data_IF_735954234875
#
_entry.id   IF_735954234875
#
_cell.length_a   1.000
_cell.length_b   1.000
_cell.length_c   1.000
_cell.angle_alpha   90.00
_cell.angle_beta   90.00
_cell.angle_gamma   90.00
#
_symmetry.space_group_name_H-M   'P 1'
#
loop_
_entity.id
_entity.type
_entity.pdbx_description
1 polymer ?
#
# COMPACT_ATOMS: atom_id res chain seq x y z
N UNK A 1 52.79 -23.47 -27.45
CA UNK A 1 52.82 -21.92 -27.70
C UNK A 1 51.18 -21.90 -26.82
N UNK A 2 51.55 -21.75 -25.14
CA UNK A 2 51.28 -20.08 -25.10
C UNK A 2 49.96 -19.67 -24.35
N UNK A 3 50.14 -19.41 -23.41
CA UNK A 3 50.52 -18.99 -22.66
C UNK A 3 50.13 -18.92 -21.52
N UNK A 4 50.38 -19.44 -19.71
CA UNK A 4 50.55 -18.37 -18.60
C UNK A 4 49.50 -17.57 -18.38
N UNK A 5 48.46 -17.45 -17.16
CA UNK A 5 49.13 -17.46 -15.97
C UNK A 5 47.91 -17.32 -14.71
N UNK A 6 48.67 -17.73 -13.80
CA UNK A 6 47.97 -17.59 -12.19
C UNK A 6 46.60 -18.67 -11.83
N UNK A 7 46.48 -19.33 -10.94
CA UNK A 7 45.86 -19.79 -9.25
C UNK A 7 46.47 -18.46 -8.62
N UNK A 8 45.79 -18.01 -7.74
CA UNK A 8 45.51 -18.85 -6.30
C UNK A 8 43.93 -18.28 -5.80
N UNK A 9 43.41 -19.35 -5.14
CA UNK A 9 42.94 -19.74 -3.32
C UNK A 9 42.57 -18.60 -2.71
N UNK A 10 41.78 -18.17 -1.97
CA UNK A 10 41.28 -17.87 -0.80
C UNK A 10 40.03 -18.39 -0.03
N UNK A 11 40.25 -19.58 0.21
CA UNK A 11 39.50 -19.53 1.93
C UNK A 11 39.41 -19.30 2.58
N UNK A 12 38.45 -19.41 3.87
CA UNK A 12 38.45 -18.60 4.75
C UNK A 12 37.00 -17.93 4.94
N UNK A 13 35.89 -17.81 5.73
CA UNK A 13 35.93 -18.31 7.16
C UNK A 13 34.51 -18.42 7.38
N UNK A 14 34.31 -19.41 8.36
CA UNK A 14 32.95 -19.34 9.35
C UNK A 14 33.11 -18.53 9.51
N UNK A 15 31.57 -17.96 10.22
CA UNK A 15 31.16 -16.74 11.38
C UNK A 15 29.32 -17.23 11.31
N UNK A 16 29.94 -18.13 12.52
CA UNK A 16 28.66 -18.57 13.82
C UNK A 16 28.43 -17.11 14.52
N UNK A 17 27.42 -16.48 14.37
CA UNK A 17 27.44 -15.39 15.15
C UNK A 17 26.16 -15.63 16.23
N UNK A 18 26.41 -16.61 16.99
CA UNK A 18 25.70 -16.89 18.39
C UNK A 18 25.82 -15.07 19.08
N UNK A 19 24.90 -14.14 19.33
CA UNK A 19 25.01 -13.15 20.21
C UNK A 19 23.83 -14.22 21.25
N UNK A 20 24.78 -14.20 22.79
CA UNK A 20 24.16 -14.24 23.89
C UNK A 20 23.46 -12.33 24.60
N UNK A 21 22.36 -12.78 24.80
CA UNK A 21 21.23 -12.09 25.54
C UNK A 21 22.04 -11.19 26.69
N UNK A 22 21.58 -9.87 26.21
CA UNK A 22 21.86 -8.62 26.86
C UNK A 22 20.42 -8.37 27.24
N UNK A 23 19.79 -7.85 28.39
CA UNK A 23 18.29 -7.74 29.07
C UNK A 23 17.71 -6.58 28.66
N UNK A 24 16.33 -6.56 28.81
CA UNK A 24 15.35 -5.14 28.39
C UNK A 24 15.43 -4.67 27.37
N UNK A 25 14.97 -4.97 25.98
CA UNK A 25 15.15 -4.36 24.84
C UNK A 25 13.25 -4.41 24.31
N UNK A 26 12.63 -3.98 25.54
CA UNK A 26 11.10 -3.61 24.47
C UNK A 26 11.91 -2.26 23.42
N UNK A 27 12.70 -2.55 22.28
CA UNK A 27 12.72 -1.84 20.46
C UNK A 27 11.64 -2.06 20.45
N UNK A 28 9.94 -1.59 20.82
CA UNK A 28 9.23 -0.78 20.01
C UNK A 28 9.84 -0.67 18.81
N UNK A 29 10.42 -1.12 17.65
CA UNK A 29 11.19 -0.56 16.14
C UNK A 29 9.39 0.12 16.08
N UNK A 30 9.54 1.29 16.34
CA UNK A 30 8.73 2.22 15.36
C UNK A 30 9.60 1.73 14.30
N UNK A 31 8.92 1.14 13.13
CA UNK A 31 9.47 0.91 11.52
C UNK A 31 9.75 2.38 11.44
N UNK A 32 10.84 2.88 10.95
CA UNK A 32 10.75 4.19 10.11
C UNK A 32 9.44 4.41 9.28
N UNK A 33 9.17 5.45 9.44
CA UNK A 33 7.85 5.87 9.20
C UNK A 33 8.06 6.30 7.36
N UNK A 34 8.14 5.54 6.34
CA UNK A 34 7.95 6.03 4.83
C UNK A 34 6.56 6.31 4.56
N UNK A 35 6.35 7.99 4.39
CA UNK A 35 5.62 8.67 3.87
C UNK A 35 5.82 8.38 2.40
N UNK A 36 4.57 7.84 1.99
CA UNK A 36 4.15 7.40 0.68
C UNK A 36 2.85 8.19 0.20
N UNK A 37 2.95 8.77 -1.26
CA UNK A 37 2.00 9.83 -1.61
C UNK A 37 0.98 8.52 -2.40
N UNK A 38 -0.01 8.57 -2.40
CA UNK A 38 -0.97 8.04 -3.06
C UNK A 38 -2.01 8.92 -3.72
N UNK A 39 -1.68 8.85 -4.90
CA UNK A 39 -3.28 9.68 -5.53
C UNK A 39 -4.05 8.73 -6.62
N UNK A 40 -5.02 10.20 -7.05
CA UNK A 40 -6.63 9.61 -7.53
C UNK A 40 -6.27 8.25 -8.93
N UNK A 41 -5.60 7.38 -8.67
CA UNK A 41 -5.66 6.19 -10.49
C UNK A 41 -6.77 7.40 -11.26
N UNK A 42 -7.32 8.25 -11.10
CA UNK A 42 -8.37 8.41 -12.43
C UNK A 42 -8.21 10.77 -12.14
N UNK A 43 -7.42 10.86 -11.80
CA UNK A 43 -7.67 12.48 -11.54
C UNK A 43 -8.11 13.05 -12.31
N UNK A 44 -9.00 13.70 -11.96
CA UNK A 44 -10.48 15.04 -12.39
C UNK A 44 -10.83 16.29 -11.64
N UNK A 45 -10.87 17.22 -11.86
CA UNK A 45 -11.45 17.84 -11.24
C UNK A 45 -12.41 17.77 -10.22
N UNK A 46 -12.63 18.19 -9.26
CA UNK A 46 -13.71 18.13 -7.84
C UNK A 46 -13.86 16.70 -7.31
N UNK A 47 -12.40 15.63 -8.08
CA UNK A 47 -12.68 13.77 -7.26
C UNK A 47 -12.97 14.03 -6.31
N UNK A 48 -12.49 14.81 -5.52
CA UNK A 48 -12.08 14.60 -4.02
C UNK A 48 -11.84 13.21 -3.49
N UNK A 49 -10.91 12.60 -4.12
CA UNK A 49 -10.14 11.63 -3.72
C UNK A 49 -9.38 12.16 -2.17
N UNK A 50 -9.79 11.39 -1.52
CA UNK A 50 -9.36 11.26 -0.04
C UNK A 50 -10.20 11.79 0.80
N UNK A 51 -11.41 12.10 0.13
CA UNK A 51 -13.16 12.35 1.19
C UNK A 51 -12.81 12.17 2.68
N UNK A 52 -12.97 10.48 2.23
CA UNK A 52 -12.78 9.16 3.51
C UNK A 52 -11.40 8.31 2.71
N UNK A 53 -11.16 7.90 4.22
CA UNK A 53 -9.73 7.09 4.08
C UNK A 53 -10.49 6.08 5.71
N UNK A 54 -10.11 4.54 5.47
CA UNK A 54 -9.90 4.02 6.09
C UNK A 54 -9.19 3.01 6.32
N UNK A 55 -8.08 2.90 7.12
CA UNK A 55 -7.40 1.48 7.83
C UNK A 55 -8.35 0.27 7.55
N UNK A 56 -7.54 -0.69 6.53
CA UNK A 56 -8.32 -2.08 6.60
C UNK A 56 -6.88 -3.14 7.39
N UNK A 57 -7.31 -4.47 7.63
CA UNK A 57 -6.38 -5.36 7.61
C UNK A 57 -6.05 -5.89 6.19
N UNK A 58 -5.02 -6.70 6.36
CA UNK A 58 -3.89 -7.26 4.95
C UNK A 58 -5.32 -7.84 4.59
N UNK A 59 -5.95 -7.26 3.05
CA UNK A 59 -7.03 -7.57 2.13
C UNK A 59 -7.05 -8.10 0.89
N UNK A 60 -5.61 -7.97 0.44
CA UNK A 60 -4.91 -8.19 -0.93
C UNK A 60 -3.77 -9.41 -0.47
N UNK A 61 -3.32 -10.09 0.51
CA UNK A 61 -2.58 -10.94 1.02
C UNK A 61 -1.04 -11.12 0.96
N UNK A 62 -0.93 -9.62 1.27
CA UNK A 62 0.81 -9.16 1.22
C UNK A 62 1.46 -9.44 2.77
N UNK A 63 0.59 -9.40 3.42
CA UNK A 63 0.63 -9.73 5.21
C UNK A 63 1.20 -7.89 5.44
N UNK A 64 0.61 -6.83 5.21
CA UNK A 64 1.17 -5.52 5.32
C UNK A 64 -0.40 -5.15 5.44
N UNK A 65 -1.06 -4.16 5.78
CA UNK A 65 -2.29 -3.56 6.28
C UNK A 65 -2.38 -2.35 5.29
N UNK A 66 -3.82 -2.60 4.39
CA UNK A 66 -4.50 -2.04 3.45
C UNK A 66 -5.07 -1.22 3.89
N UNK A 67 -5.46 0.20 3.02
CA UNK A 67 -6.76 1.38 2.96
C UNK A 67 -7.78 1.23 2.02
N UNK A 68 -8.90 1.74 2.22
CA UNK A 68 -9.85 2.46 1.40
C UNK A 68 -10.06 4.10 1.74
N UNK A 69 -9.84 4.34 0.24
CA UNK A 69 -9.46 5.72 0.15
C UNK A 69 -11.31 6.20 -0.84
N UNK A 70 -11.98 7.09 -0.63
CA UNK A 70 -12.96 7.22 -0.90
C UNK A 70 -13.21 8.72 -1.69
N UNK A 71 -13.34 8.45 -3.19
CA UNK A 71 -13.63 9.95 -4.31
C UNK A 71 -14.61 10.27 -4.52
N UNK A 72 -15.74 11.43 -3.38
CA UNK A 72 -16.95 10.98 -3.57
C UNK A 72 -17.73 11.48 -4.55
N UNK A 73 -17.39 12.44 -5.41
CA UNK A 73 -17.60 12.88 -6.78
C UNK A 73 -16.66 12.94 -7.75
N UNK A 74 -16.06 11.82 -7.80
CA UNK A 74 -15.49 10.88 -8.95
C UNK A 74 -16.60 10.86 -9.75
N UNK A 75 -16.29 11.00 -10.91
CA UNK A 75 -17.08 11.25 -11.87
C UNK A 75 -17.40 9.76 -12.79
N UNK A 76 -17.98 8.79 -12.05
CA UNK A 76 -17.97 7.09 -12.58
C UNK A 76 -18.89 7.07 -13.81
N UNK A 77 -18.24 5.68 -14.17
CA UNK A 77 -18.65 5.64 -15.64
C UNK A 77 -20.22 5.95 -16.49
N UNK A 78 -21.15 6.17 -15.37
CA UNK A 78 -22.59 6.02 -16.12
C UNK A 78 -23.10 7.24 -15.55
N UNK A 79 -22.21 8.01 -14.47
CA UNK A 79 -23.50 9.34 -13.84
C UNK A 79 -22.24 9.95 -13.11
N UNK A 80 -22.37 11.71 -13.11
CA UNK A 80 -21.21 12.93 -13.04
C UNK A 80 -21.65 12.88 -11.68
N UNK A 81 -20.14 12.62 -10.53
CA UNK A 81 -20.71 12.46 -9.17
C UNK A 81 -20.92 12.03 -8.45
N UNK A 82 -21.01 10.56 -9.43
CA UNK A 82 -21.32 9.16 -8.38
C UNK A 82 -20.67 8.30 -7.72
N UNK A 83 -19.32 9.07 -7.80
CA UNK A 83 -18.45 8.55 -6.38
C UNK A 83 -17.69 7.32 -6.70
N UNK A 84 -16.77 6.85 -6.43
CA UNK A 84 -15.50 5.48 -6.18
C UNK A 84 -15.33 5.50 -4.74
N UNK A 85 -14.88 4.41 -4.53
CA UNK A 85 -14.10 4.02 -3.57
C UNK A 85 -12.56 2.95 -3.90
N UNK A 86 -11.16 3.61 -3.86
CA UNK A 86 -10.07 2.85 -4.08
C UNK A 86 -9.94 2.28 -3.08
N UNK A 87 -9.01 0.78 -3.06
CA UNK A 87 -8.97 0.15 -2.36
C UNK A 87 -7.11 -0.13 -2.60
N UNK A 88 -6.28 -0.06 -1.73
CA UNK A 88 -4.84 0.13 -1.54
C UNK A 88 -4.67 -0.85 -1.14
N UNK A 89 -3.02 -1.59 -1.46
CA UNK A 89 -2.41 -2.25 -0.55
C UNK A 89 -1.20 -1.34 0.03
N UNK A 90 -0.91 -1.50 1.39
CA UNK A 90 0.24 -0.63 1.79
C UNK A 90 1.42 -0.74 1.53
N UNK A 91 1.86 -2.20 0.69
CA UNK A 91 3.09 -2.12 -0.54
C UNK A 91 3.05 -1.26 -1.63
N UNK A 92 1.65 -1.39 -2.16
CA UNK A 92 2.15 -1.08 -3.45
C UNK A 92 0.92 0.67 -4.15
N UNK A 93 1.55 1.44 -4.48
CA UNK A 93 0.60 2.54 -5.04
C UNK A 93 -0.01 2.71 -5.80
N UNK A 94 -1.09 1.16 -6.32
CA UNK A 94 -1.93 1.20 -7.35
C UNK A 94 -2.79 0.64 -6.56
N UNK A 95 -4.14 0.98 -6.90
CA UNK A 95 -5.47 0.01 -6.14
C UNK A 95 -5.47 -1.30 -6.98
N UNK A 96 -5.85 -2.39 -5.53
CA UNK A 96 -5.86 -3.46 -6.23
C UNK A 96 -7.52 -3.94 -6.75
N UNK A 97 -8.35 -3.01 -6.12
CA UNK A 97 -10.05 -2.67 -6.24
C UNK A 97 -10.33 -1.41 -6.19
N UNK A 98 -11.12 -1.37 -7.44
CA UNK A 98 -11.91 -0.32 -7.09
C UNK A 98 -13.51 -0.72 -7.02
N UNK A 99 -14.56 0.04 -6.07
CA UNK A 99 -15.51 -0.09 -5.86
C UNK A 99 -16.27 0.99 -6.56
N UNK A 100 -17.73 1.01 -7.16
CA UNK A 100 -18.45 1.48 -7.51
C UNK A 100 -20.07 1.21 -7.21
N UNK A 101 -20.56 2.18 -7.03
CA UNK A 101 -22.02 2.13 -7.26
C UNK A 101 -22.78 1.11 -7.63
N UNK A 102 -23.28 -0.24 -7.88
CA UNK A 102 -24.13 -0.63 -8.53
C UNK A 102 -25.64 -0.11 -9.20
N UNK A 103 -25.89 0.79 -8.67
CA UNK A 103 -26.72 2.15 -8.84
C UNK A 103 -26.35 3.29 -8.97
N UNK A 104 -25.55 3.69 -9.98
CA UNK A 104 -24.68 4.68 -10.18
C UNK A 104 -26.12 6.02 -10.45
N UNK A 105 -26.30 6.90 -10.07
CA UNK A 105 -26.92 8.27 -9.92
C UNK A 105 -25.92 9.65 -10.26
N UNK A 106 -26.42 10.82 -10.66
CA UNK A 106 -26.16 11.83 -10.89
C UNK A 106 -25.96 11.96 -9.66
N UNK A 107 -24.66 12.72 -8.57
CA UNK A 107 -24.48 13.28 -7.68
C UNK A 107 -24.60 12.36 -6.15
N UNK A 108 -24.61 10.87 -6.29
CA UNK A 108 -24.49 9.22 -5.82
C UNK A 108 -23.79 9.40 -4.74
N UNK A 109 -22.61 10.34 -4.58
CA UNK A 109 -21.11 10.22 -3.80
C UNK A 109 -20.99 9.31 -3.26
N UNK A 110 -20.91 8.65 -3.75
CA UNK A 110 -20.46 6.98 -3.08
C UNK A 110 -19.08 7.38 -2.92
N UNK A 111 -18.97 6.57 -1.35
CA UNK A 111 -17.34 6.57 -0.95
C UNK A 111 -17.19 7.85 0.03
N UNK A 112 -18.08 8.91 -0.02
CA UNK A 112 -18.09 10.00 0.90
C UNK A 112 -18.07 9.63 2.38
N UNK A 113 -18.45 8.74 2.81
CA UNK A 113 -18.14 7.92 4.13
C UNK A 113 -17.66 6.59 4.63
N UNK A 114 -16.65 6.37 4.88
CA UNK A 114 -16.44 5.09 5.43
C UNK A 114 -15.96 4.85 6.64
N UNK A 115 -16.48 3.32 7.07
CA UNK A 115 -16.10 2.83 8.52
C UNK A 115 -15.46 1.29 7.99
N UNK A 116 -14.68 0.59 9.05
CA UNK A 116 -14.20 -0.13 9.14
C UNK A 116 -14.77 -1.36 10.29
N UNK A 117 -15.21 -2.08 9.82
CA UNK A 117 -16.09 -3.32 10.84
C UNK A 117 -15.60 -4.02 10.60
N UNK A 118 -14.87 -4.14 12.53
CA UNK A 118 -13.93 -6.06 12.44
C UNK A 118 -14.42 -7.23 12.65
#
# INVERSE_FOLDING_TARGET
MGKFCRHPRYAFASAVRTAVLAGILGVTAAAPAFARNYASPKPQGSGFFGRSVVALDDADGDRIGDFAAGSAEDAGVRARGAGRVYLFSGYQSRPFRILESPRAQDHGDFGRALAAVP
#
